data_IF_896735203706
#
_entry.id   IF_896735203706
#
_cell.length_a   1.000
_cell.length_b   1.000
_cell.length_c   1.000
_cell.angle_alpha   90.00
_cell.angle_beta   90.00
_cell.angle_gamma   90.00
#
_symmetry.space_group_name_H-M   'P 1'
#
loop_
_entity.id
_entity.type
_entity.pdbx_description
1 polymer ?
#
# COMPACT_ATOMS: atom_id res chain seq x y z
N UNK A 1 33.34 62.96 20.62
CA UNK A 1 32.62 63.51 21.60
C UNK A 1 32.75 61.79 22.56
N UNK A 2 33.06 62.10 23.87
CA UNK A 2 33.68 61.16 24.50
C UNK A 2 32.11 60.63 25.61
N UNK A 3 32.54 58.99 26.19
CA UNK A 3 32.07 58.93 27.76
C UNK A 3 30.28 58.35 27.34
N UNK A 4 29.84 57.35 28.16
CA UNK A 4 30.72 55.87 29.11
C UNK A 4 29.58 55.51 30.20
N UNK A 5 29.47 54.19 29.88
CA UNK A 5 28.98 53.05 30.92
C UNK A 5 27.14 53.30 30.84
N UNK A 6 26.56 52.08 31.62
CA UNK A 6 27.32 51.23 32.72
C UNK A 6 25.60 50.45 33.00
N UNK A 7 25.94 48.77 33.37
CA UNK A 7 25.38 48.10 33.85
C UNK A 7 24.44 48.61 34.92
N UNK A 8 23.21 48.19 35.65
CA UNK A 8 22.63 48.16 36.50
C UNK A 8 21.53 47.30 36.93
N UNK A 9 21.39 46.17 37.71
CA UNK A 9 20.72 44.63 37.55
C UNK A 9 19.54 45.36 38.40
N UNK A 10 18.45 45.11 38.03
CA UNK A 10 16.97 44.41 39.30
C UNK A 10 16.18 43.11 38.56
N UNK A 11 16.30 42.79 40.23
CA UNK A 11 16.03 41.32 40.44
C UNK A 11 14.95 41.11 41.04
N UNK A 12 13.90 39.52 40.76
CA UNK A 12 13.58 39.16 41.25
C UNK A 12 12.08 39.21 41.85
N UNK A 13 11.10 38.19 41.03
CA UNK A 13 9.91 37.50 41.71
C UNK A 13 8.61 38.45 42.42
N UNK A 14 7.10 38.02 41.41
CA UNK A 14 7.08 36.85 42.02
C UNK A 14 5.44 36.62 40.95
N UNK A 15 4.91 35.01 41.04
CA UNK A 15 3.49 34.54 41.01
C UNK A 15 2.19 35.47 40.60
N UNK A 16 1.77 35.08 39.63
CA UNK A 16 0.22 35.43 38.95
C UNK A 16 -0.14 34.38 37.97
N UNK A 17 -0.59 33.78 38.12
CA UNK A 17 -1.65 32.64 37.90
C UNK A 17 -2.26 33.76 36.76
N UNK A 18 -2.43 33.72 35.37
CA UNK A 18 -3.53 34.49 34.82
C UNK A 18 -4.64 33.38 34.29
N UNK A 19 -5.74 34.19 35.17
CA UNK A 19 -7.24 33.18 35.18
C UNK A 19 -6.98 33.33 33.30
N UNK A 20 -7.56 32.22 32.77
CA UNK A 20 -8.69 32.03 31.93
C UNK A 20 -9.64 32.64 31.57
N UNK A 21 -9.35 33.72 30.80
CA UNK A 21 -10.74 34.41 30.24
C UNK A 21 -11.04 33.65 29.11
N UNK A 22 -12.36 32.92 29.78
CA UNK A 22 -12.77 32.17 28.23
C UNK A 22 -14.27 32.80 27.70
N UNK A 23 -13.35 33.43 26.93
CA UNK A 23 -14.10 34.56 25.63
C UNK A 23 -13.36 34.41 24.46
N UNK A 24 -12.64 33.76 23.81
CA UNK A 24 -12.60 33.44 22.36
C UNK A 24 -12.67 32.07 21.23
N UNK A 25 -13.44 31.43 21.09
CA UNK A 25 -13.95 30.75 20.25
C UNK A 25 -13.01 29.66 19.00
N UNK A 26 -12.00 30.67 19.18
CA UNK A 26 -11.09 30.42 18.13
C UNK A 26 -10.04 29.91 18.70
N UNK A 27 -9.43 29.94 19.90
CA UNK A 27 -8.55 29.29 20.58
C UNK A 27 -8.78 27.91 20.88
N UNK A 28 -9.71 27.43 21.24
CA UNK A 28 -10.30 26.65 21.76
C UNK A 28 -9.54 25.14 20.49
N UNK A 29 -9.48 25.52 19.53
CA UNK A 29 -8.87 24.30 18.45
C UNK A 29 -7.46 23.66 18.14
N UNK A 30 -7.18 24.77 19.26
CA UNK A 30 -5.03 24.57 18.91
C UNK A 30 -5.33 23.85 20.17
N UNK A 31 -5.73 23.73 21.02
CA UNK A 31 -5.00 22.85 22.31
C UNK A 31 -5.20 21.30 22.39
N UNK A 32 -6.03 21.20 21.35
CA UNK A 32 -6.11 19.44 21.26
C UNK A 32 -4.79 18.80 20.65
N UNK A 33 -3.84 19.46 19.99
CA UNK A 33 -3.43 18.96 19.14
C UNK A 33 -1.57 18.39 20.02
N UNK A 34 -1.73 18.86 21.13
CA UNK A 34 -0.34 18.76 21.57
C UNK A 34 -0.30 17.82 23.31
N UNK A 35 -1.60 17.43 23.22
CA UNK A 35 -1.44 16.39 24.39
C UNK A 35 -1.69 15.28 24.72
N UNK A 36 -1.61 14.36 23.24
CA UNK A 36 -1.44 12.92 22.93
C UNK A 36 0.45 12.39 22.94
N UNK A 37 0.97 13.12 22.70
CA UNK A 37 2.25 12.44 23.62
C UNK A 37 3.21 12.71 24.08
N UNK A 38 3.13 11.51 25.26
CA UNK A 38 3.90 11.72 26.44
C UNK A 38 3.68 10.50 27.38
N UNK A 39 3.66 9.47 27.34
CA UNK A 39 3.15 8.57 28.44
C UNK A 39 3.32 6.94 27.55
N UNK A 40 4.24 5.82 28.30
CA UNK A 40 5.34 5.69 29.20
C UNK A 40 6.46 5.01 28.08
N UNK A 41 7.78 5.08 28.16
CA UNK A 41 9.08 4.11 28.28
C UNK A 41 9.39 3.16 29.25
N UNK A 42 9.65 2.59 28.84
CA UNK A 42 9.82 0.64 29.48
C UNK A 42 9.36 0.08 30.48
N UNK A 43 9.05 -1.80 29.68
CA UNK A 43 9.17 -2.72 30.75
C UNK A 43 10.00 -3.24 29.66
N UNK A 44 11.26 -4.11 30.58
CA UNK A 44 12.86 -4.42 30.22
C UNK A 44 12.27 -6.11 30.33
N UNK A 45 12.92 -6.82 29.29
CA UNK A 45 12.92 -8.50 29.14
C UNK A 45 11.72 -9.03 29.94
N UNK A 46 11.02 -9.48 28.38
CA UNK A 46 9.83 -9.90 28.50
C UNK A 46 10.00 -11.31 27.38
N UNK A 47 10.00 -12.15 28.07
CA UNK A 47 9.91 -13.42 26.81
C UNK A 47 9.31 -13.41 25.61
N UNK A 48 9.21 -13.66 24.01
CA UNK A 48 8.32 -13.83 23.62
C UNK A 48 7.91 -14.65 23.34
N UNK A 49 6.24 -14.30 23.99
CA UNK A 49 5.40 -15.57 23.81
C UNK A 49 4.70 -14.96 22.43
N UNK A 50 4.78 -15.78 21.65
CA UNK A 50 3.95 -15.24 20.38
C UNK A 50 3.00 -15.27 20.54
N UNK A 51 2.09 -13.96 20.74
CA UNK A 51 0.55 -13.88 20.99
C UNK A 51 -0.13 -14.40 19.57
N UNK A 52 -0.33 -15.58 19.37
CA UNK A 52 -1.60 -15.60 18.13
C UNK A 52 -3.31 -15.28 18.72
N UNK A 53 -3.55 -14.55 18.48
CA UNK A 53 -4.93 -13.90 18.83
C UNK A 53 -5.33 -13.98 17.42
N UNK A 54 -6.02 -15.31 17.13
CA UNK A 54 -6.65 -15.70 15.69
C UNK A 54 -8.18 -14.73 16.41
N UNK A 55 -7.77 -13.17 16.04
CA UNK A 55 -8.81 -12.26 15.29
C UNK A 55 -9.40 -13.18 13.78
N UNK A 56 -10.95 -13.40 13.93
CA UNK A 56 -11.58 -13.24 12.93
C UNK A 56 -11.74 -12.57 12.03
N UNK A 57 -10.74 -12.12 11.58
CA UNK A 57 -10.81 -10.99 10.17
C UNK A 57 -11.42 -12.22 9.05
N UNK A 58 -13.04 -11.77 8.90
CA UNK A 58 -13.67 -12.26 7.57
C UNK A 58 -13.05 -11.60 6.50
N UNK A 59 -12.35 -12.37 6.20
CA UNK A 59 -11.30 -11.73 4.71
C UNK A 59 -12.63 -11.54 3.80
N UNK A 60 -12.86 -10.41 3.10
CA UNK A 60 -13.87 -10.08 2.14
C UNK A 60 -13.47 -11.44 0.92
N UNK A 61 -14.00 -12.34 0.21
CA UNK A 61 -14.20 -12.80 -0.65
C UNK A 61 -13.38 -12.28 -1.65
N UNK A 62 -12.30 -12.82 -1.99
CA UNK A 62 -11.51 -11.70 -3.38
C UNK A 62 -12.52 -11.93 -4.36
N UNK A 63 -13.23 -10.94 -4.56
CA UNK A 63 -13.99 -10.01 -5.96
C UNK A 63 -13.73 -11.64 -7.24
N UNK A 64 -14.63 -12.45 -7.73
CA UNK A 64 -14.08 -12.85 -8.91
C UNK A 64 -13.23 -12.23 -9.99
N UNK A 65 -12.11 -12.97 -10.48
CA UNK A 65 -11.30 -12.45 -11.22
C UNK A 65 -11.94 -11.59 -12.48
N UNK A 66 -11.65 -10.52 -12.51
CA UNK A 66 -12.36 -9.25 -13.78
C UNK A 66 -11.65 -10.00 -14.68
N UNK A 67 -12.09 -9.55 -16.31
CA UNK A 67 -12.02 -10.18 -17.58
C UNK A 67 -11.39 -8.51 -18.07
N UNK A 68 -10.05 -8.38 -18.32
CA UNK A 68 -9.61 -7.17 -18.89
C UNK A 68 -10.94 -6.55 -20.30
N UNK A 69 -10.75 -5.50 -19.75
CA UNK A 69 -11.51 -4.37 -20.91
C UNK A 69 -11.04 -3.95 -22.21
N UNK A 70 -9.18 -4.41 -21.59
CA UNK A 70 -8.68 -4.00 -23.31
C UNK A 70 -7.21 -4.81 -23.28
N UNK A 71 -6.62 -5.91 -24.18
CA UNK A 71 -5.76 -6.41 -24.05
C UNK A 71 -4.61 -5.98 -25.49
N UNK A 72 -3.42 -4.93 -24.64
CA UNK A 72 -2.65 -4.61 -25.47
C UNK A 72 -1.47 -5.33 -25.42
N UNK A 73 -0.73 -5.56 -26.92
CA UNK A 73 0.58 -6.40 -26.80
C UNK A 73 2.25 -5.47 -26.60
N UNK A 74 2.48 -5.80 -25.59
CA UNK A 74 3.67 -4.78 -25.03
C UNK A 74 4.40 -4.19 -26.52
N UNK A 75 4.78 -4.89 -27.35
CA UNK A 75 5.39 -4.31 -28.35
C UNK A 75 4.51 -3.91 -29.65
N UNK A 76 3.88 -3.02 -30.20
CA UNK A 76 3.15 -2.88 -31.49
C UNK A 76 3.44 -3.84 -32.20
N UNK A 77 4.71 -3.28 -32.62
CA UNK A 77 5.44 -4.37 -33.66
C UNK A 77 6.07 -5.02 -33.39
N UNK A 78 7.21 -5.09 -34.00
CA UNK A 78 8.52 -6.77 -33.34
C UNK A 78 9.16 -6.36 -32.45
N UNK A 79 8.94 -7.77 -31.30
CA UNK A 79 9.94 -7.31 -30.19
C UNK A 79 11.20 -7.25 -30.04
N UNK A 80 11.86 -7.21 -29.43
CA UNK A 80 13.69 -6.81 -29.48
C UNK A 80 13.44 -8.57 -29.42
N UNK A 81 14.83 -8.84 -29.87
CA UNK A 81 15.85 -10.12 -30.16
C UNK A 81 15.67 -11.03 -29.05
N UNK A 82 14.77 -12.05 -28.83
CA UNK A 82 15.57 -12.95 -27.46
C UNK A 82 14.61 -14.19 -27.34
N UNK A 83 14.96 -15.15 -26.30
CA UNK A 83 15.08 -16.52 -26.39
C UNK A 83 13.69 -16.89 -26.01
N UNK A 84 12.86 -16.43 -26.83
CA UNK A 84 11.33 -17.25 -26.46
C UNK A 84 10.72 -18.31 -26.45
N UNK A 85 10.18 -18.72 -25.30
CA UNK A 85 9.68 -20.35 -25.17
C UNK A 85 9.19 -20.71 -26.56
N UNK A 86 9.38 -22.05 -26.61
CA UNK A 86 9.06 -22.74 -27.86
C UNK A 86 7.67 -23.44 -27.67
N UNK A 87 7.42 -23.58 -26.27
CA UNK A 87 6.27 -24.67 -26.17
C UNK A 87 5.10 -23.60 -26.02
N UNK A 88 3.25 -23.99 -26.28
CA UNK A 88 2.09 -23.06 -25.83
C UNK A 88 2.54 -22.81 -23.90
N UNK A 89 1.71 -21.46 -24.45
CA UNK A 89 1.50 -21.01 -22.74
C UNK A 89 0.62 -22.16 -22.16
N UNK A 90 0.33 -22.54 -21.05
CA UNK A 90 -0.38 -23.19 -20.42
C UNK A 90 -0.43 -23.03 -18.83
N UNK A 91 -1.43 -23.27 -18.28
CA UNK A 91 -1.84 -23.33 -16.13
C UNK A 91 -0.86 -24.50 -16.00
N UNK A 92 -0.10 -24.32 -14.73
CA UNK A 92 0.89 -25.43 -14.29
C UNK A 92 -0.01 -25.74 -13.17
N UNK A 93 -1.20 -25.55 -12.93
CA UNK A 93 -2.15 -25.39 -11.57
C UNK A 93 -2.90 -26.69 -11.56
N UNK A 94 -2.74 -27.88 -10.68
CA UNK A 94 -3.20 -28.50 -10.60
C UNK A 94 -4.08 -29.04 -8.86
N UNK A 95 -5.21 -29.67 -9.20
CA UNK A 95 -5.39 -30.02 -6.88
C UNK A 95 -4.22 -30.22 -6.36
N UNK A 96 -3.62 -30.66 -6.63
CA UNK A 96 -2.43 -30.98 -5.68
C UNK A 96 -1.22 -29.79 -5.78
N UNK A 97 -1.40 -28.89 -6.47
CA UNK A 97 -0.82 -27.81 -6.11
C UNK A 97 -0.85 -27.23 -5.22
N UNK A 98 -0.04 -26.50 -4.45
CA UNK A 98 -0.14 -25.81 -2.82
C UNK A 98 -1.02 -24.55 -3.19
N UNK A 99 -1.89 -25.04 -2.00
CA UNK A 99 -2.85 -23.43 -1.95
C UNK A 99 -2.73 -21.88 -1.18
N UNK A 100 -2.74 -20.93 -1.47
CA UNK A 100 -2.65 -19.62 -0.63
C UNK A 100 -3.62 -19.56 -0.35
N UNK A 101 -3.80 -19.11 1.27
CA UNK A 101 -4.75 -18.77 1.50
C UNK A 101 -5.92 -19.73 1.48
N UNK A 102 -6.28 -21.02 0.82
CA UNK A 102 -7.09 -21.93 0.66
C UNK A 102 -7.44 -21.69 -0.81
N UNK A 103 -6.68 -20.93 -1.28
CA UNK A 103 -7.44 -20.73 -2.76
C UNK A 103 -6.26 -21.56 -3.93
N UNK A 104 -6.73 -21.69 -4.83
CA UNK A 104 -5.89 -21.95 -5.80
C UNK A 104 -4.64 -20.71 -6.68
N UNK A 105 -3.69 -20.98 -6.73
CA UNK A 105 -2.87 -19.70 -7.44
C UNK A 105 -2.12 -20.41 -9.06
N UNK A 106 -3.27 -19.56 -9.79
CA UNK A 106 -2.66 -20.02 -11.12
C UNK A 106 -1.68 -19.50 -11.78
N UNK A 107 -0.79 -20.73 -11.94
CA UNK A 107 0.71 -20.63 -12.60
C UNK A 107 0.97 -20.78 -14.06
N UNK A 108 0.37 -19.83 -14.92
CA UNK A 108 1.23 -19.55 -16.12
C UNK A 108 2.24 -19.85 -16.65
N UNK A 109 2.58 -20.06 -17.61
CA UNK A 109 3.93 -20.74 -18.17
C UNK A 109 4.03 -20.71 -19.35
N UNK A 110 5.87 -20.38 -20.37
CA UNK A 110 5.88 -20.31 -21.44
C UNK A 110 4.96 -19.51 -22.24
N UNK A 111 5.08 -18.00 -21.54
CA UNK A 111 4.71 -16.79 -22.30
C UNK A 111 5.27 -16.42 -22.67
N UNK A 112 5.33 -16.32 -24.77
CA UNK A 112 5.88 -15.94 -25.80
C UNK A 112 5.24 -14.25 -26.46
N UNK A 113 4.67 -13.96 -25.97
CA UNK A 113 3.44 -13.46 -26.48
C UNK A 113 3.18 -12.16 -25.30
N UNK A 114 3.72 -11.69 -25.06
CA UNK A 114 3.69 -10.69 -24.15
C UNK A 114 2.72 -9.43 -24.21
N UNK A 115 1.70 -9.38 -22.69
CA UNK A 115 0.37 -8.81 -23.48
C UNK A 115 0.47 -8.01 -21.94
N UNK A 116 -0.18 -6.43 -22.11
CA UNK A 116 -0.99 -5.48 -20.91
C UNK A 116 -2.15 -5.54 -21.01
N UNK A 117 -2.73 -6.17 -19.90
CA UNK A 117 -4.45 -6.17 -20.02
C UNK A 117 -4.81 -5.35 -18.86
N UNK A 118 -5.39 -4.60 -19.16
CA UNK A 118 -6.20 -3.27 -18.66
C UNK A 118 -7.27 -3.51 -18.20
N UNK A 119 -7.46 -2.75 -17.24
CA UNK A 119 -8.58 -2.86 -15.95
C UNK A 119 -9.07 -1.55 -15.88
N UNK A 120 -10.26 -1.10 -16.38
CA UNK A 120 -10.14 1.10 -15.99
C UNK A 120 -10.82 0.50 -15.05
N UNK A 121 -10.76 1.73 -14.01
CA UNK A 121 -11.73 1.78 -13.03
C UNK A 121 -13.09 2.01 -13.43
N UNK A 122 -13.93 1.12 -12.19
CA UNK A 122 -15.57 0.97 -12.10
C UNK A 122 -16.15 2.14 -11.98
N UNK A 123 -15.44 2.62 -11.10
CA UNK A 123 -16.13 4.02 -9.92
C UNK A 123 -15.58 5.43 -10.34
N UNK A 124 -15.47 6.68 -9.88
CA UNK A 124 -15.12 7.78 -10.17
C UNK A 124 -13.46 7.26 -10.01
N UNK A 125 -13.01 7.65 -11.45
CA UNK A 125 -11.29 7.60 -11.57
C UNK A 125 -10.18 8.75 -10.35
N UNK A 126 -9.40 7.73 -9.50
CA UNK A 126 -8.56 8.71 -8.83
C UNK A 126 -7.34 9.45 -9.76
N UNK A 127 -7.71 9.59 -10.93
CA UNK A 127 -6.25 10.15 -11.65
C UNK A 127 -5.29 9.14 -11.63
N UNK A 128 -4.86 8.05 -11.43
CA UNK A 128 -4.03 6.99 -10.69
C UNK A 128 -4.39 5.98 -11.57
N UNK A 129 -3.25 5.24 -12.39
CA UNK A 129 -2.86 3.80 -12.98
C UNK A 129 -1.85 2.91 -12.07
N UNK A 130 -1.71 1.36 -11.68
CA UNK A 130 -0.86 0.84 -11.49
C UNK A 130 -0.71 -0.09 -12.32
N UNK A 131 0.80 -0.41 -12.86
CA UNK A 131 1.18 -1.64 -13.54
C UNK A 131 1.61 -2.29 -12.41
N UNK A 132 1.01 -4.06 -12.78
CA UNK A 132 1.39 -4.94 -12.41
C UNK A 132 2.00 -6.23 -12.39
N UNK A 133 3.21 -6.34 -11.96
CA UNK A 133 4.43 -7.42 -12.50
C UNK A 133 3.97 -8.29 -11.66
N UNK A 134 3.23 -9.49 -12.19
CA UNK A 134 2.89 -10.41 -11.18
C UNK A 134 4.09 -11.66 -11.00
N UNK A 135 4.59 -12.00 -10.11
CA UNK A 135 6.01 -12.42 -9.54
C UNK A 135 6.17 -14.00 -10.45
N UNK A 136 7.04 -14.81 -9.64
CA UNK A 136 7.63 -16.14 -10.39
C UNK A 136 8.56 -16.06 -10.67
N UNK A 137 9.15 -15.24 -10.91
CA UNK A 137 10.72 -15.25 -11.35
C UNK A 137 11.37 -15.53 -12.72
N UNK A 138 9.83 -14.85 -13.39
CA UNK A 138 10.04 -15.05 -14.87
C UNK A 138 10.21 -16.62 -15.09
N UNK A 139 9.81 -17.31 -14.58
CA UNK A 139 9.75 -19.08 -14.62
C UNK A 139 8.07 -19.18 -14.55
N UNK A 140 7.76 -18.66 -14.24
CA UNK A 140 6.16 -19.10 -14.23
C UNK A 140 5.12 -17.44 -14.04
N UNK A 141 4.33 -16.85 -14.03
CA UNK A 141 3.38 -15.73 -13.41
C UNK A 141 2.80 -16.43 -12.63
N UNK A 142 2.69 -15.69 -11.57
CA UNK A 142 1.32 -16.13 -10.32
C UNK A 142 0.23 -15.10 -10.88
N UNK A 143 -0.57 -15.79 -11.80
CA UNK A 143 -1.15 -14.82 -12.60
C UNK A 143 -2.79 -14.30 -12.22
N UNK A 144 -2.89 -15.05 -11.19
CA UNK A 144 -4.37 -14.84 -10.33
C UNK A 144 -4.02 -13.80 -9.05
N UNK A 145 -3.28 -14.49 -8.18
CA UNK A 145 -3.29 -13.88 -6.95
C UNK A 145 -2.70 -12.54 -6.62
N UNK A 146 -1.36 -12.25 -7.79
CA UNK A 146 -0.42 -11.33 -7.97
C UNK A 146 -0.80 -10.61 -8.76
N UNK A 147 -1.51 -11.05 -10.09
CA UNK A 147 -2.37 -10.38 -10.97
C UNK A 147 -3.47 -9.50 -10.85
N UNK A 148 -4.41 -11.02 -11.88
CA UNK A 148 -5.73 -10.07 -11.80
C UNK A 148 -6.43 -9.93 -10.53
N UNK A 149 -6.39 -10.82 -9.32
CA UNK A 149 -7.46 -10.44 -7.95
C UNK A 149 -6.82 -8.69 -7.78
N UNK A 150 -5.82 -8.63 -7.44
CA UNK A 150 -4.53 -7.36 -7.67
C UNK A 150 -5.71 -6.32 -8.02
N UNK A 151 -5.75 -6.77 -9.35
CA UNK A 151 -6.36 -5.44 -10.41
C UNK A 151 -7.73 -5.17 -10.11
N UNK A 152 -8.71 -6.30 -9.81
CA UNK A 152 -9.74 -6.30 -9.61
C UNK A 152 -9.91 -5.81 -7.96
N UNK A 153 -8.99 -5.85 -7.55
CA UNK A 153 -9.34 -4.48 -5.84
C UNK A 153 -8.86 -3.40 -6.11
N UNK A 154 -8.32 -2.84 -7.03
CA UNK A 154 -7.90 -1.70 -7.11
C UNK A 154 -8.57 -1.09 -8.45
N UNK A 155 -9.43 -1.74 -9.25
CA UNK A 155 -10.62 -1.15 -9.89
C UNK A 155 -11.43 -0.71 -8.97
N UNK A 156 -11.81 -2.20 -7.66
CA UNK A 156 -12.79 -1.09 -6.77
C UNK A 156 -12.49 0.20 -5.99
N UNK A 157 -11.40 0.32 -5.97
CA UNK A 157 -11.21 1.43 -5.47
C UNK A 157 -11.02 2.54 -6.41
N UNK A 158 -11.28 2.57 -7.41
CA UNK A 158 -11.32 3.89 -8.52
C UNK A 158 -9.53 3.44 -9.01
N UNK A 159 -8.81 3.06 -9.14
CA UNK A 159 -7.56 2.90 -9.67
C UNK A 159 -7.83 2.15 -10.95
N UNK A 160 -7.53 2.41 -12.13
CA UNK A 160 -6.75 1.67 -13.05
C UNK A 160 -5.85 1.17 -12.76
N UNK A 161 -6.10 -0.37 -13.47
CA UNK A 161 -5.00 -1.52 -12.95
C UNK A 161 -4.54 -1.84 -14.29
N UNK A 162 -3.20 -2.19 -14.58
CA UNK A 162 -2.87 -2.95 -15.75
C UNK A 162 -1.85 -4.20 -15.25
N UNK A 163 -2.26 -5.36 -15.83
CA UNK A 163 -1.24 -6.36 -15.28
C UNK A 163 -0.32 -7.12 -16.50
N UNK A 164 0.70 -6.92 -16.39
CA UNK A 164 1.89 -7.44 -17.12
C UNK A 164 1.57 -9.24 -17.27
N UNK A 165 1.40 -9.23 -18.65
CA UNK A 165 1.76 -11.22 -18.68
C UNK A 165 2.74 -11.54 -19.71
#
# INVERSE_FOLDING_TARGET
MTATGLLSLQNIHLTGTSMLSLQDPQRALLSLAVSLSLLVVDNLLGTATAQDDAATGTASPAPPAAIADLVLPVWPDEPPTWNAPRQSEFDTTTDKSNKVARRHLMRLTNVSKPELHVFHSKIAASNTTVLIAPGGGYSILAWDLEGTEIATWLQSLGVTAIVLK
#
